data_IF_039921330138
#
_entry.id   IF_039921330138
#
_cell.length_a   1.000
_cell.length_b   1.000
_cell.length_c   1.000
_cell.angle_alpha   90.00
_cell.angle_beta   90.00
_cell.angle_gamma   90.00
#
_symmetry.space_group_name_H-M   'P 1'
#
loop_
_entity.id
_entity.type
_entity.pdbx_description
1 polymer ?
#
# COMPACT_ATOMS: atom_id res chain seq x y z
N UNK A 1 4.57 13.82 -23.03
CA UNK A 1 5.45 12.89 -22.11
C UNK A 1 4.20 11.63 -22.01
N UNK A 2 4.88 10.47 -22.44
CA UNK A 2 4.06 9.26 -22.45
C UNK A 2 3.50 9.04 -20.75
N UNK A 3 2.23 8.74 -20.67
CA UNK A 3 1.29 7.93 -19.60
C UNK A 3 1.96 6.79 -19.80
N UNK A 4 2.63 5.91 -18.41
CA UNK A 4 2.85 4.64 -18.28
C UNK A 4 1.90 4.40 -17.90
N UNK A 5 0.46 3.45 -19.03
CA UNK A 5 0.18 2.61 -18.44
C UNK A 5 0.70 1.43 -18.01
N UNK A 6 -0.38 0.63 -17.19
CA UNK A 6 -0.48 -0.63 -16.56
C UNK A 6 0.01 -1.75 -17.64
N UNK A 7 0.72 -1.33 -18.51
CA UNK A 7 1.02 -1.94 -19.93
C UNK A 7 2.64 -2.77 -20.26
N UNK A 8 3.11 -2.36 -19.42
CA UNK A 8 4.85 -2.38 -19.30
C UNK A 8 5.05 -3.51 -18.44
N UNK A 9 3.98 -4.69 -18.26
CA UNK A 9 4.22 -5.63 -17.32
C UNK A 9 3.74 -7.24 -18.97
N UNK A 10 3.23 -6.60 -20.18
CA UNK A 10 2.84 -7.14 -20.74
C UNK A 10 4.37 -7.51 -21.70
N UNK A 11 5.19 -6.82 -22.02
CA UNK A 11 6.05 -6.86 -22.39
C UNK A 11 7.52 -7.93 -21.58
N UNK A 12 7.45 -7.94 -20.34
CA UNK A 12 8.26 -8.89 -19.51
C UNK A 12 6.99 -10.51 -19.53
N UNK A 13 5.96 -10.90 -19.78
CA UNK A 13 5.51 -11.80 -20.09
C UNK A 13 6.15 -12.22 -21.76
N UNK A 14 6.23 -11.82 -22.50
CA UNK A 14 7.09 -12.75 -23.69
C UNK A 14 8.00 -12.97 -23.43
N UNK A 15 9.10 -12.66 -22.39
CA UNK A 15 10.27 -13.40 -22.19
C UNK A 15 10.57 -14.55 -21.20
N UNK A 16 9.26 -15.13 -20.90
CA UNK A 16 9.20 -16.53 -19.80
C UNK A 16 9.59 -17.40 -20.70
N UNK A 17 10.56 -17.74 -20.61
CA UNK A 17 10.52 -19.24 -21.64
C UNK A 17 10.80 -20.68 -20.38
N UNK A 18 10.61 -21.63 -20.50
CA UNK A 18 10.20 -22.52 -20.03
C UNK A 18 10.58 -22.72 -18.09
N UNK A 19 10.17 -22.70 -17.09
CA UNK A 19 10.17 -23.01 -15.83
C UNK A 19 11.57 -23.84 -15.85
N UNK A 20 13.31 -23.59 -15.42
CA UNK A 20 13.99 -24.10 -15.21
C UNK A 20 14.66 -23.19 -13.88
N UNK A 21 14.72 -23.54 -12.65
CA UNK A 21 14.96 -23.21 -11.25
C UNK A 21 16.63 -23.30 -11.47
N UNK A 22 16.67 -21.59 -12.08
CA UNK A 22 18.02 -20.65 -11.69
C UNK A 22 17.33 -19.68 -10.45
N UNK A 23 18.30 -19.09 -10.11
CA UNK A 23 18.67 -18.15 -8.71
C UNK A 23 18.50 -16.94 -8.99
N UNK A 24 17.35 -16.09 -9.66
CA UNK A 24 17.85 -14.54 -10.22
C UNK A 24 16.42 -13.86 -9.87
N UNK A 25 17.02 -13.12 -8.74
CA UNK A 25 15.92 -12.29 -7.50
C UNK A 25 16.82 -10.76 -8.02
N UNK A 26 17.34 -10.29 -8.99
CA UNK A 26 18.41 -9.22 -9.37
C UNK A 26 17.01 -7.93 -9.63
N UNK A 27 15.95 -7.89 -9.38
CA UNK A 27 14.95 -6.86 -9.43
C UNK A 27 14.38 -5.87 -9.07
N UNK A 28 15.19 -6.69 -7.32
CA UNK A 28 14.44 -5.94 -6.12
C UNK A 28 15.34 -5.35 -4.92
N UNK A 29 16.66 -5.78 -5.58
CA UNK A 29 17.90 -5.17 -5.09
C UNK A 29 18.45 -3.92 -5.61
N UNK A 30 17.62 -3.44 -6.82
CA UNK A 30 18.17 -2.03 -7.25
C UNK A 30 17.58 -1.11 -6.82
N UNK A 31 16.46 -1.18 -6.15
CA UNK A 31 15.58 -0.09 -5.57
C UNK A 31 16.47 0.48 -4.01
N UNK A 32 17.08 -0.45 -3.63
CA UNK A 32 17.90 0.50 -2.57
C UNK A 32 19.27 1.45 -3.50
N UNK A 33 19.50 0.74 -4.52
CA UNK A 33 20.30 2.03 -5.17
C UNK A 33 19.15 3.45 -5.66
N UNK A 34 18.01 3.12 -5.79
CA UNK A 34 17.44 4.29 -6.42
C UNK A 34 17.10 5.29 -4.93
N UNK A 35 17.15 4.95 -3.78
CA UNK A 35 17.09 5.23 -2.96
C UNK A 35 18.73 5.77 -2.41
N UNK A 36 19.69 4.82 -2.56
CA UNK A 36 21.09 5.60 -2.83
C UNK A 36 21.70 6.65 -3.46
N UNK A 37 20.89 6.60 -4.81
CA UNK A 37 20.82 8.03 -5.55
C UNK A 37 20.54 8.77 -5.40
N UNK A 38 19.19 8.74 -4.93
CA UNK A 38 18.03 9.58 -4.43
C UNK A 38 19.12 10.99 -3.68
N UNK A 39 19.08 12.34 -4.71
CA UNK A 39 20.10 13.47 -4.11
C UNK A 39 19.67 14.05 -2.78
N UNK A 40 18.91 12.67 -1.60
CA UNK A 40 18.35 12.85 -0.42
C UNK A 40 18.80 12.21 0.44
N UNK A 41 20.09 10.96 -0.22
CA UNK A 41 20.56 9.69 0.63
C UNK A 41 22.13 10.17 1.02
N UNK A 42 22.35 10.51 0.36
CA UNK A 42 23.86 10.56 0.76
C UNK A 42 24.39 12.44 1.29
N UNK A 43 23.29 13.15 1.12
CA UNK A 43 23.88 14.26 2.10
C UNK A 43 23.35 14.16 3.94
N UNK A 44 22.67 12.94 4.29
CA UNK A 44 22.37 12.71 5.15
C UNK A 44 22.97 12.04 5.62
N UNK A 45 23.73 11.36 5.94
CA UNK A 45 24.51 9.89 6.38
C UNK A 45 26.52 10.52 5.80
N UNK A 46 26.57 11.13 5.00
CA UNK A 46 28.15 11.12 4.64
C UNK A 46 28.78 12.90 4.57
N UNK A 47 28.00 13.53 4.86
CA UNK A 47 28.35 14.56 5.41
C UNK A 47 27.64 15.52 6.91
N UNK A 48 28.12 15.59 7.86
CA UNK A 48 28.24 15.88 9.47
C UNK A 48 27.45 17.55 9.01
N UNK A 49 25.79 17.16 9.35
CA UNK A 49 24.91 18.49 9.16
C UNK A 49 25.61 19.55 10.23
N UNK A 50 26.15 19.16 11.42
CA UNK A 50 26.44 20.00 12.52
C UNK A 50 27.60 20.52 12.49
N UNK A 51 29.07 20.56 11.46
CA UNK A 51 30.30 20.53 11.53
C UNK A 51 30.96 22.26 11.24
N UNK A 52 30.26 22.21 10.12
CA UNK A 52 30.81 23.41 9.73
C UNK A 52 30.19 24.89 9.93
N UNK A 53 29.09 25.11 10.67
CA UNK A 53 28.35 26.41 11.00
C UNK A 53 28.76 26.57 12.55
N UNK A 54 29.31 25.91 13.48
CA UNK A 54 30.04 26.19 14.46
C UNK A 54 31.00 26.73 14.65
N UNK A 55 32.08 25.79 13.48
CA UNK A 55 33.38 26.86 13.19
C UNK A 55 33.15 28.34 12.91
N UNK A 56 32.31 28.89 12.18
CA UNK A 56 31.73 30.21 11.82
C UNK A 56 31.02 31.15 13.15
N UNK A 57 30.75 30.08 14.10
CA UNK A 57 30.39 30.88 15.23
C UNK A 57 31.56 31.14 16.14
N UNK A 58 32.51 30.37 15.95
CA UNK A 58 34.38 30.88 16.74
C UNK A 58 34.89 31.85 16.18
N UNK A 59 33.61 33.56 16.26
CA UNK A 59 34.35 34.54 15.71
C UNK A 59 35.00 34.94 17.35
N UNK A 60 36.31 35.50 17.28
CA UNK A 60 37.33 35.90 18.48
C UNK A 60 36.40 37.20 19.14
N UNK A 61 35.27 37.59 19.22
CA UNK A 61 34.80 38.60 20.12
C UNK A 61 33.28 37.99 20.55
N UNK A 62 33.83 37.46 21.75
CA UNK A 62 33.14 37.29 22.98
C UNK A 62 31.73 37.52 23.06
N UNK A 63 31.01 37.72 22.13
CA UNK A 63 29.78 38.26 22.51
C UNK A 63 29.04 37.06 22.19
N UNK A 64 28.49 36.46 23.24
CA UNK A 64 27.11 35.32 23.35
C UNK A 64 25.96 36.14 23.09
N UNK A 65 25.52 35.96 21.39
CA UNK A 65 24.47 36.40 20.80
C UNK A 65 23.65 35.38 21.75
N UNK A 66 22.81 35.17 22.90
CA UNK A 66 21.92 34.62 23.62
C UNK A 66 20.41 34.47 22.55
N UNK A 67 20.39 33.62 21.48
CA UNK A 67 19.36 33.66 20.99
C UNK A 67 18.04 33.50 21.95
N UNK A 68 17.60 34.34 21.89
CA UNK A 68 16.07 34.34 22.81
C UNK A 68 15.27 34.67 22.24
N UNK A 69 14.35 32.30 22.67
CA UNK A 69 13.62 31.94 22.02
C UNK A 69 12.24 32.67 22.21
N UNK A 70 11.55 33.19 21.16
CA UNK A 70 10.73 33.84 21.47
C UNK A 70 9.54 33.35 21.97
N UNK A 71 8.52 33.55 22.53
CA UNK A 71 7.22 32.85 23.03
C UNK A 71 6.08 32.16 21.98
N UNK A 72 6.44 32.84 20.52
CA UNK A 72 6.10 32.21 19.34
C UNK A 72 6.53 31.03 18.89
N UNK A 73 8.05 31.27 19.16
CA UNK A 73 8.68 29.88 18.46
C UNK A 73 8.51 28.97 19.29
N UNK A 74 8.71 28.68 20.89
CA UNK A 74 8.16 27.59 21.77
C UNK A 74 6.91 26.84 21.45
N UNK A 75 5.64 28.30 21.16
CA UNK A 75 4.72 27.49 20.51
C UNK A 75 4.55 27.05 19.59
N UNK A 76 5.22 27.49 18.60
CA UNK A 76 4.96 26.95 17.08
C UNK A 76 6.07 25.31 16.88
N UNK A 77 7.14 25.67 18.16
CA UNK A 77 7.42 24.07 18.09
C UNK A 77 6.63 23.00 18.57
N UNK A 78 6.44 23.76 19.87
CA UNK A 78 5.39 22.37 20.55
C UNK A 78 4.33 21.67 19.70
N UNK A 79 3.61 22.64 19.02
CA UNK A 79 2.53 22.54 17.93
C UNK A 79 2.99 21.54 16.87
N UNK A 80 4.31 21.54 16.63
CA UNK A 80 4.73 21.23 15.68
C UNK A 80 4.96 19.72 16.08
N UNK A 81 6.09 19.81 17.13
CA UNK A 81 6.06 18.58 18.18
C UNK A 81 4.57 17.59 18.44
N UNK A 82 3.85 18.39 18.84
CA UNK A 82 2.57 17.42 18.69
C UNK A 82 2.29 16.69 17.89
N UNK A 83 1.77 17.63 17.31
CA UNK A 83 1.55 16.95 15.27
C UNK A 83 2.42 15.92 14.91
N UNK A 84 3.38 15.90 15.23
CA UNK A 84 4.01 14.74 14.80
C UNK A 84 4.35 13.52 15.66
N UNK A 85 3.77 13.69 16.95
CA UNK A 85 3.68 12.91 18.13
C UNK A 85 2.20 12.14 17.41
N UNK A 86 1.29 12.91 17.31
CA UNK A 86 -0.01 12.30 16.82
C UNK A 86 -0.16 11.33 15.42
N UNK A 87 0.46 11.92 14.24
CA UNK A 87 1.15 11.63 13.19
C UNK A 87 1.83 9.88 13.56
N UNK A 88 2.54 9.78 13.99
CA UNK A 88 3.43 8.92 14.63
C UNK A 88 2.58 7.62 15.61
N UNK A 89 1.36 8.24 15.91
CA UNK A 89 0.83 7.23 16.55
C UNK A 89 -0.69 7.43 15.75
N UNK A 90 -1.05 7.59 14.85
CA UNK A 90 -1.65 6.95 13.39
C UNK A 90 -0.74 6.13 13.00
N UNK A 91 0.28 6.60 12.37
CA UNK A 91 0.99 5.37 12.06
C UNK A 91 1.45 4.11 12.43
N UNK A 92 2.11 3.81 13.67
CA UNK A 92 1.83 2.98 14.85
C UNK A 92 0.61 2.16 14.74
N UNK A 93 -0.56 2.71 14.88
CA UNK A 93 -1.61 1.93 14.97
C UNK A 93 -2.38 1.89 13.87
N UNK A 94 -2.04 2.30 12.82
CA UNK A 94 -2.54 1.48 11.22
C UNK A 94 -1.45 0.87 11.03
N UNK A 95 -0.18 0.31 12.07
CA UNK A 95 0.67 -0.93 11.65
C UNK A 95 0.85 -2.03 12.98
N UNK A 96 0.12 -1.68 14.02
CA UNK A 96 -0.42 -2.55 15.11
C UNK A 96 -1.45 -3.91 15.03
N UNK A 97 -0.61 -4.39 15.71
CA UNK A 97 -1.51 -6.10 15.44
C UNK A 97 -1.09 -6.59 14.08
N UNK A 98 -0.48 -6.79 13.48
CA UNK A 98 -0.47 -7.20 11.90
C UNK A 98 0.47 -7.96 12.30
N UNK A 99 0.22 -9.35 12.10
CA UNK A 99 1.23 -10.71 12.14
C UNK A 99 1.79 -10.33 10.88
N UNK A 100 3.21 -11.03 11.07
CA UNK A 100 4.58 -10.59 9.90
C UNK A 100 4.41 -11.63 9.16
N UNK A 101 3.39 -12.89 9.60
CA UNK A 101 3.16 -14.06 8.38
C UNK A 101 1.59 -14.45 8.68
N UNK A 102 0.63 -14.23 7.75
CA UNK A 102 -0.68 -15.30 8.33
C UNK A 102 -0.42 -16.82 9.20
N UNK A 103 -0.74 -16.54 10.51
CA UNK A 103 -1.04 -18.07 10.76
C UNK A 103 -2.61 -18.86 10.69
N UNK A 104 -2.31 -19.99 10.47
CA UNK A 104 -3.41 -20.61 10.09
C UNK A 104 -4.65 -20.94 11.07
N UNK A 105 -5.48 -20.41 9.99
CA UNK A 105 -6.67 -20.23 10.52
C UNK A 105 -7.23 -18.92 11.33
N UNK A 106 -6.39 -17.78 11.18
CA UNK A 106 -6.38 -16.57 11.11
C UNK A 106 -6.27 -15.63 10.24
N UNK A 107 -6.95 -14.20 10.24
CA UNK A 107 -7.20 -13.74 9.31
C UNK A 107 -6.25 -12.73 8.95
N UNK A 108 -5.33 -12.96 7.36
CA UNK A 108 -4.35 -12.22 7.07
C UNK A 108 -4.19 -10.66 7.47
N UNK A 109 -5.81 -10.16 6.72
CA UNK A 109 -6.01 -8.48 7.25
C UNK A 109 -6.36 -7.93 8.55
N UNK A 110 -5.93 -7.17 8.78
CA UNK A 110 -6.07 -6.09 9.92
C UNK A 110 -7.68 -6.10 9.95
N UNK A 111 -8.74 -5.96 11.24
CA UNK A 111 -9.83 -5.37 10.90
C UNK A 111 -9.99 -4.24 9.84
N UNK A 112 -9.06 -3.23 10.08
CA UNK A 112 -9.02 -2.08 9.22
C UNK A 112 -8.97 -2.31 7.59
N UNK A 113 -8.08 -3.39 7.32
CA UNK A 113 -7.59 -3.93 5.94
C UNK A 113 -8.72 -4.65 5.33
N UNK A 114 -9.78 -5.36 6.26
CA UNK A 114 -11.19 -6.04 5.64
C UNK A 114 -12.03 -4.49 5.67
N UNK A 115 -11.93 -3.88 6.37
CA UNK A 115 -12.62 -2.52 6.14
C UNK A 115 -12.79 -1.65 4.62
N UNK A 116 -11.24 -1.58 4.64
CA UNK A 116 -10.73 -1.00 3.66
C UNK A 116 -10.95 -2.00 1.96
N UNK A 117 -11.25 -3.21 2.26
CA UNK A 117 -11.53 -4.05 0.69
C UNK A 117 -13.15 -3.91 0.77
N UNK A 118 -14.03 -4.06 1.42
CA UNK A 118 -15.29 -4.01 1.62
C UNK A 118 -15.67 -3.06 0.95
N UNK A 119 -15.40 -1.50 1.75
CA UNK A 119 -15.65 -0.25 0.99
C UNK A 119 -15.27 0.01 -0.31
N UNK A 120 -13.89 -0.67 -1.02
CA UNK A 120 -13.33 -0.66 -2.12
C UNK A 120 -13.94 -1.08 -3.63
N UNK A 121 -14.13 -2.66 -2.87
CA UNK A 121 -14.31 -3.65 -3.98
C UNK A 121 -15.73 -3.45 -4.67
N UNK A 122 -17.00 -2.75 -4.43
CA UNK A 122 -17.61 -2.97 -5.17
C UNK A 122 -17.33 -1.90 -6.28
N UNK A 123 -16.70 -0.66 -5.93
CA UNK A 123 -16.24 -0.13 -7.34
C UNK A 123 -14.87 -0.65 -8.24
N UNK A 124 -14.92 -1.70 -7.62
CA UNK A 124 -13.00 -2.21 -8.15
C UNK A 124 -13.84 -3.56 -9.28
N UNK A 125 -14.88 -3.94 -8.84
CA UNK A 125 -15.30 -5.61 -9.34
C UNK A 125 -16.97 -5.11 -10.49
N UNK A 126 -17.08 -3.77 -10.67
CA UNK A 126 -17.77 -3.26 -11.29
C UNK A 126 -19.88 -3.87 -10.93
N UNK A 127 -19.77 -5.43 -11.30
CA UNK A 127 -20.64 -5.43 -10.93
C UNK A 127 -21.03 -6.07 -9.68
N UNK A 128 -21.26 -5.61 -8.11
CA UNK A 128 -21.02 -6.06 -6.71
C UNK A 128 -22.75 -6.31 -6.69
N UNK A 129 -23.04 -7.67 -5.92
CA UNK A 129 -24.06 -7.99 -5.78
C UNK A 129 -24.95 -7.56 -4.05
N UNK A 130 -25.21 -6.00 -4.11
CA UNK A 130 -25.67 -5.90 -3.01
C UNK A 130 -26.72 -5.75 -2.39
N UNK A 131 -27.37 -7.17 -2.59
CA UNK A 131 -28.74 -7.97 -2.34
C UNK A 131 -28.11 -9.39 -1.67
N UNK A 132 -26.72 -9.29 -1.63
CA UNK A 132 -26.29 -11.04 -1.61
C UNK A 132 -24.91 -10.50 0.22
N UNK A 133 -25.40 -10.31 1.59
CA UNK A 133 -24.67 -10.00 2.54
C UNK A 133 -23.79 -10.98 2.46
N UNK A 134 -23.68 -11.96 1.93
CA UNK A 134 -22.51 -13.20 2.27
C UNK A 134 -21.19 -12.33 0.84
N UNK A 135 -21.54 -11.66 -0.01
CA UNK A 135 -20.71 -11.75 -0.69
C UNK A 135 -19.23 -11.11 -0.56
N UNK A 136 -19.29 -10.02 0.67
CA UNK A 136 -18.26 -9.87 1.39
C UNK A 136 -17.35 -10.46 2.05
N UNK A 137 -18.58 -11.59 2.91
CA UNK A 137 -17.50 -12.38 3.40
C UNK A 137 -17.01 -13.42 3.10
N UNK A 138 -17.87 -13.48 1.75
CA UNK A 138 -16.72 -14.78 0.85
C UNK A 138 -15.91 -14.53 0.05
N UNK A 139 -15.76 -12.77 -0.09
CA UNK A 139 -14.30 -12.48 -0.97
C UNK A 139 -12.89 -11.95 0.07
N UNK A 140 -13.67 -11.60 1.31
CA UNK A 140 -12.14 -11.88 2.39
C UNK A 140 -11.87 -13.15 2.91
N UNK A 141 -12.80 -14.39 2.67
CA UNK A 141 -12.05 -15.66 3.29
C UNK A 141 -10.98 -15.47 1.79
N UNK A 142 -11.66 -16.07 0.45
CA UNK A 142 -10.85 -15.94 -0.97
C UNK A 142 -9.81 -14.83 -0.70
N UNK A 143 -9.88 -13.81 0.05
CA UNK A 143 -8.25 -12.94 0.31
C UNK A 143 -7.39 -13.65 1.32
N UNK A 144 -7.93 -14.03 2.42
CA UNK A 144 -7.57 -14.91 3.53
C UNK A 144 -6.85 -15.74 2.84
N UNK A 145 -7.16 -16.51 2.20
CA UNK A 145 -6.58 -18.36 1.52
C UNK A 145 -5.70 -17.57 0.32
N UNK A 146 -5.86 -16.31 -0.01
CA UNK A 146 -4.83 -16.48 -1.39
C UNK A 146 -3.43 -15.72 -0.89
N UNK A 147 -3.90 -14.75 0.33
CA UNK A 147 -2.59 -14.30 0.94
C UNK A 147 -1.89 -15.16 2.11
N UNK A 148 -2.62 -15.88 2.42
CA UNK A 148 -1.33 -17.04 3.08
C UNK A 148 -1.17 -18.47 2.77
N UNK A 149 -1.51 -18.49 1.06
CA UNK A 149 -0.69 -19.25 -0.08
C UNK A 149 0.50 -18.01 -0.47
N UNK A 150 1.33 -16.85 0.08
CA UNK A 150 2.25 -16.05 -0.85
C UNK A 150 3.49 -16.57 0.57
N UNK A 151 4.70 -16.29 0.12
CA UNK A 151 5.72 -16.22 0.45
C UNK A 151 5.56 -14.96 1.64
N UNK A 152 6.39 -15.31 2.74
CA UNK A 152 6.21 -14.20 4.28
C UNK A 152 6.63 -13.08 3.50
N UNK A 153 7.28 -12.36 2.54
CA UNK A 153 7.71 -10.95 2.42
C UNK A 153 6.49 -10.30 1.85
N UNK A 154 6.00 -11.75 0.98
CA UNK A 154 4.74 -10.83 -0.21
C UNK A 154 3.51 -10.62 0.92
N UNK A 155 3.57 -11.59 1.84
CA UNK A 155 2.68 -11.16 2.90
C UNK A 155 2.95 -10.00 3.44
N UNK A 156 4.03 -9.74 4.00
CA UNK A 156 4.13 -8.11 4.61
C UNK A 156 4.10 -7.20 3.68
N UNK A 157 4.37 -7.19 2.34
CA UNK A 157 4.22 -6.16 1.53
C UNK A 157 2.63 -5.47 1.45
N UNK A 158 1.62 -6.73 1.32
CA UNK A 158 0.54 -6.61 1.31
C UNK A 158 -0.50 -5.85 2.95
N UNK A 159 0.44 -6.20 3.50
CA UNK A 159 0.00 -5.79 4.87
C UNK A 159 0.54 -4.33 5.08
N UNK A 160 1.32 -4.16 4.39
CA UNK A 160 1.64 -2.48 4.34
C UNK A 160 0.93 -1.91 3.49
N UNK A 161 0.38 -2.46 2.77
CA UNK A 161 -0.32 -1.54 1.49
C UNK A 161 -1.59 -0.80 1.97
N UNK A 162 -2.09 -2.07 3.01
CA UNK A 162 -3.39 -1.43 3.44
C UNK A 162 -3.12 -1.06 5.30
N UNK A 163 -1.90 -1.05 5.63
CA UNK A 163 -1.33 -0.20 6.40
C UNK A 163 -1.39 1.00 6.08
N UNK A 164 -0.80 1.62 5.02
CA UNK A 164 -0.64 2.83 4.11
C UNK A 164 -2.58 3.29 3.87
N UNK A 165 -3.27 2.59 3.38
CA UNK A 165 -4.36 2.74 3.19
C UNK A 165 -5.41 3.38 4.63
N UNK A 166 -4.71 2.50 5.60
CA UNK A 166 -5.69 2.66 6.83
C UNK A 166 -5.10 4.00 7.62
N UNK A 167 -3.94 4.46 6.93
CA UNK A 167 -3.52 5.59 7.67
C UNK A 167 -4.46 7.03 7.41
N UNK A 168 -5.07 7.08 8.30
CA UNK A 168 -5.67 8.51 8.61
C UNK A 168 -5.85 9.45 7.45
N UNK A 169 -4.64 10.37 7.33
CA UNK A 169 -4.09 11.44 6.61
C UNK A 169 -4.74 10.93 4.91
N UNK A 170 -3.95 9.70 4.84
CA UNK A 170 -4.03 9.33 3.67
C UNK A 170 -5.19 9.13 3.02
N UNK A 171 -6.52 8.49 3.84
CA UNK A 171 -7.30 8.69 3.55
C UNK A 171 -8.51 9.89 3.53
N UNK A 172 -8.29 10.80 4.33
CA UNK A 172 -9.23 11.91 4.54
C UNK A 172 -8.47 13.07 3.36
N UNK A 173 -7.14 13.20 3.41
CA UNK A 173 -6.64 14.14 2.60
C UNK A 173 -6.38 13.74 1.03
N UNK A 174 -5.55 12.83 0.74
CA UNK A 174 -5.32 11.91 -0.35
C UNK A 174 -6.84 11.54 -0.45
N UNK A 175 -7.12 10.63 -0.18
CA UNK A 175 -8.87 9.74 -0.75
C UNK A 175 -9.92 10.29 -0.66
N UNK A 176 -10.12 11.57 0.06
CA UNK A 176 -11.33 12.57 0.50
C UNK A 176 -12.61 11.31 1.02
N UNK A 177 -11.75 10.35 1.32
CA UNK A 177 -13.12 9.21 1.99
C UNK A 177 -13.23 9.91 3.50
N UNK A 178 -14.74 9.27 3.40
CA UNK A 178 -15.04 9.63 5.21
C UNK A 178 -14.61 8.20 6.12
N UNK A 179 -14.79 7.82 7.14
CA UNK A 179 -14.73 6.42 7.65
C UNK A 179 -14.91 4.95 6.37
N UNK A 180 -14.03 4.23 6.93
CA UNK A 180 -14.59 3.09 6.18
C UNK A 180 -15.83 2.62 5.83
N UNK A 181 -16.21 2.55 6.97
CA UNK A 181 -17.87 1.73 7.06
C UNK A 181 -18.86 3.01 6.60
N UNK A 182 -19.10 3.66 6.33
CA UNK A 182 -19.54 5.11 5.74
C UNK A 182 -19.07 5.51 4.35
N UNK A 183 -18.20 4.71 3.65
CA UNK A 183 -17.55 4.95 2.25
C UNK A 183 -19.06 4.58 1.31
N UNK A 184 -18.89 5.67 0.07
CA UNK A 184 -20.11 5.17 -0.21
C UNK A 184 -19.47 4.58 -1.94
N UNK A 185 -19.99 4.31 -3.05
CA UNK A 185 -20.04 3.23 -3.73
C UNK A 185 -18.82 4.62 -5.16
N UNK A 186 -19.70 5.53 -5.36
CA UNK A 186 -19.22 6.60 -5.83
C UNK A 186 -17.97 6.94 -5.34
N UNK A 187 -18.11 7.58 -4.06
CA UNK A 187 -16.97 8.10 -3.28
C UNK A 187 -15.64 6.81 -3.80
N UNK A 188 -15.71 5.64 -3.25
CA UNK A 188 -14.61 4.73 -3.36
C UNK A 188 -13.95 4.76 -5.03
N UNK A 189 -15.09 4.98 -5.84
CA UNK A 189 -14.91 4.86 -7.51
C UNK A 189 -13.60 6.08 -7.66
N UNK A 190 -13.48 7.21 -7.05
CA UNK A 190 -13.42 8.19 -7.67
C UNK A 190 -11.87 8.28 -7.01
N UNK A 191 -11.78 7.98 -5.11
CA UNK A 191 -10.48 7.41 -4.64
C UNK A 191 -10.01 6.63 -5.56
N UNK A 192 -10.35 5.42 -6.06
CA UNK A 192 -10.06 4.33 -7.16
C UNK A 192 -9.11 5.34 -8.13
N UNK A 193 -9.67 6.33 -8.79
CA UNK A 193 -9.42 6.78 -9.70
C UNK A 193 -8.07 7.83 -9.59
N UNK A 194 -7.97 8.48 -8.30
CA UNK A 194 -7.15 9.55 -8.00
C UNK A 194 -6.35 8.39 -7.44
N UNK A 195 -6.11 7.18 -6.99
CA UNK A 195 -4.96 6.05 -6.67
C UNK A 195 -4.06 5.99 -7.84
N UNK A 196 -4.75 5.37 -9.01
CA UNK A 196 -4.55 5.29 -10.79
C UNK A 196 -3.86 6.55 -11.28
N UNK A 197 -4.47 7.12 -11.45
CA UNK A 197 -3.97 8.49 -11.63
C UNK A 197 -2.81 9.31 -11.10
N UNK A 198 -2.27 8.73 -9.95
CA UNK A 198 -1.08 10.08 -9.57
C UNK A 198 0.01 9.58 -9.79
N UNK A 199 0.58 10.78 -9.59
CA UNK A 199 1.52 11.38 -10.23
C UNK A 199 3.11 10.42 -9.62
N UNK A 200 2.59 9.79 -8.56
CA UNK A 200 3.85 9.39 -7.58
C UNK A 200 3.44 7.49 -7.83
N UNK A 201 4.93 7.11 -8.35
CA UNK A 201 4.77 5.25 -8.69
C UNK A 201 4.30 4.80 -7.78
N UNK A 202 4.89 5.26 -6.41
CA UNK A 202 4.47 4.32 -5.13
C UNK A 202 2.93 4.13 -4.89
N UNK A 203 1.99 5.47 -5.20
CA UNK A 203 0.39 5.31 -4.89
C UNK A 203 -0.20 4.80 -6.31
N UNK A 204 0.81 4.72 -7.31
CA UNK A 204 0.11 3.91 -8.47
C UNK A 204 0.55 2.40 -8.25
N UNK A 205 1.33 1.76 -7.71
CA UNK A 205 1.55 0.41 -7.18
C UNK A 205 0.74 0.10 -5.96
N UNK A 206 0.41 0.59 -5.41
CA UNK A 206 -0.91 0.27 -4.18
C UNK A 206 -2.68 0.24 -4.79
N UNK A 207 -2.76 0.92 -6.05
CA UNK A 207 -3.87 0.69 -6.82
C UNK A 207 -3.62 -1.00 -7.50
N UNK A 208 -2.55 -1.07 -8.13
CA UNK A 208 -2.48 -1.81 -9.19
C UNK A 208 -2.01 -3.31 -7.80
N UNK A 209 -1.54 -3.21 -6.89
CA UNK A 209 -1.75 -4.65 -6.06
C UNK A 209 -3.26 -4.33 -5.50
N UNK A 210 -3.85 -3.53 -4.90
CA UNK A 210 -5.14 -3.44 -4.41
C UNK A 210 -6.11 -4.37 -5.78
N UNK A 211 -6.32 -3.72 -6.95
CA UNK A 211 -6.94 -4.54 -7.76
C UNK A 211 -6.75 -5.44 -8.40
N UNK A 212 -4.89 -6.23 -8.33
CA UNK A 212 -4.98 -7.58 -8.72
C UNK A 212 -5.57 -8.75 -7.79
N UNK A 213 -5.56 -8.62 -6.59
CA UNK A 213 -5.60 -8.70 -5.35
C UNK A 213 -7.29 -9.27 -4.92
N UNK A 214 -7.79 -7.94 -5.29
CA UNK A 214 -9.14 -8.48 -4.85
C UNK A 214 -9.70 -8.60 -5.94
N UNK A 215 -9.61 -8.73 -7.61
CA UNK A 215 -9.71 -9.19 -8.84
C UNK A 215 -9.19 -10.78 -8.31
N UNK A 216 -8.48 -11.10 -8.25
CA UNK A 216 -7.93 -12.69 -8.22
C UNK A 216 -8.90 -13.38 -6.93
N UNK A 217 -8.98 -12.56 -6.43
CA UNK A 217 -9.76 -13.48 -4.76
C UNK A 217 -11.56 -13.22 -5.32
N UNK A 218 -11.86 -12.37 -6.28
CA UNK A 218 -13.18 -11.96 -6.71
C UNK A 218 -13.86 -13.14 -7.38
N UNK A 219 -12.94 -13.12 -8.77
CA UNK A 219 -12.78 -14.36 -9.66
C UNK A 219 -12.05 -15.38 -9.91
N UNK A 220 -11.53 -15.87 -8.87
CA UNK A 220 -10.63 -16.82 -8.81
C UNK A 220 -11.99 -18.06 -7.68
N UNK A 221 -12.86 -17.18 -7.25
CA UNK A 221 -14.26 -17.86 -6.56
C UNK A 221 -15.48 -18.27 -7.40
N UNK A 222 -15.70 -19.05 -7.52
CA UNK A 222 -17.13 -19.63 -8.08
C UNK A 222 -17.95 -19.15 -8.05
N UNK A 223 -18.39 -18.86 -6.23
CA UNK A 223 -19.31 -18.35 -6.01
C UNK A 223 -19.79 -17.15 -6.28
N UNK A 224 -18.93 -16.65 -6.65
CA UNK A 224 -19.20 -14.77 -7.61
C UNK A 224 -19.34 -15.00 -9.22
N UNK A 225 -19.15 -15.72 -9.77
CA UNK A 225 -19.23 -16.28 -11.33
C UNK A 225 -20.82 -15.91 -11.71
N UNK A 226 -21.78 -16.72 -10.97
CA UNK A 226 -23.28 -16.36 -11.39
C UNK A 226 -23.90 -14.64 -11.26
N UNK A 227 -23.01 -14.34 -9.99
CA UNK A 227 -23.59 -13.09 -10.21
C UNK A 227 -23.14 -11.71 -10.87
N UNK A 228 -21.62 -12.00 -11.58
CA UNK A 228 -21.42 -11.17 -11.93
C UNK A 228 -21.69 -11.72 -13.81
N UNK A 229 -22.16 -12.95 -14.40
CA UNK A 229 -22.79 -13.47 -15.35
C UNK A 229 -21.62 -13.86 -16.21
N UNK A 230 -20.76 -14.03 -15.13
CA UNK A 230 -19.38 -15.03 -15.58
C UNK A 230 -19.73 -16.46 -15.64
N UNK A 231 -19.39 -17.70 -16.79
CA UNK A 231 -19.97 -18.99 -16.80
C UNK A 231 -18.31 -19.47 -16.12
N UNK A 232 -17.23 -18.88 -16.05
CA UNK A 232 -16.15 -19.40 -15.12
C UNK A 232 -15.28 -19.97 -16.08
N UNK A 233 -14.09 -20.37 -16.00
CA UNK A 233 -13.01 -20.98 -16.98
C UNK A 233 -13.77 -21.95 -18.02
N UNK A 234 -13.19 -22.34 -19.03
CA UNK A 234 -13.83 -23.30 -20.07
C UNK A 234 -13.50 -24.95 -19.18
N UNK A 235 -14.68 -25.71 -19.54
CA UNK A 235 -14.46 -26.81 -18.28
C UNK A 235 -12.93 -27.38 -18.56
N UNK A 236 -12.74 -27.70 -19.59
CA UNK A 236 -11.23 -28.44 -20.03
C UNK A 236 -10.44 -27.96 -19.55
N UNK A 237 -9.85 -26.67 -19.46
CA UNK A 237 -8.99 -25.99 -18.29
C UNK A 237 -9.09 -26.38 -16.40
N UNK A 238 -10.15 -26.79 -16.38
CA UNK A 238 -10.68 -27.43 -15.28
C UNK A 238 -10.57 -28.78 -14.44
N UNK A 239 -10.69 -29.36 -15.93
CA UNK A 239 -10.43 -31.13 -15.79
C UNK A 239 -8.74 -30.67 -15.77
N UNK A 240 -8.10 -30.00 -16.57
CA UNK A 240 -6.73 -30.48 -16.52
C UNK A 240 -6.08 -30.55 -14.87
N UNK A 241 -6.82 -29.69 -14.59
CA UNK A 241 -6.29 -29.66 -13.16
C UNK A 241 -6.37 -30.47 -12.20
N UNK A 242 -7.19 -31.21 -12.21
CA UNK A 242 -8.14 -32.34 -11.05
C UNK A 242 -7.42 -33.29 -11.60
N UNK A 243 -6.58 -33.38 -13.09
CA UNK A 243 -5.90 -34.79 -13.28
C UNK A 243 -4.64 -34.94 -12.78
N UNK A 244 -3.82 -34.39 -12.00
CA UNK A 244 -2.42 -34.22 -11.63
C UNK A 244 -2.59 -35.03 -10.26
#
# INVERSE_FOLDING_TARGET
MPRTTCRSAASALRAWGPITARPGFDTFSHLRAVFAQSRWGTSWMAGAPYGKRVQALLRPDGALTMTVVTRRQLLKAGAAGGAALVLAGWWAQSSAGRPAVCAPGESCLSPTGRSVVLALAPALVGRWPADDPEAGRTLLAGLDTAISSLPAPMQQEIGELFAFLSFPPVRWLYLRLPAWDQVRPDAAARALARLQGSPLPLVRSVYCGLHKLVLAAWYGNPAHWAATGYEGPPAVVLAARQGE
#
